data_IF_878675768136
#
_entry.id   IF_878675768136
#
_cell.length_a   1.000
_cell.length_b   1.000
_cell.length_c   1.000
_cell.angle_alpha   90.00
_cell.angle_beta   90.00
_cell.angle_gamma   90.00
#
_symmetry.space_group_name_H-M   'P 1'
#
loop_
_entity.id
_entity.type
_entity.pdbx_description
1 polymer ?
#
# COMPACT_ATOMS: atom_id res chain seq x y z
N UNK A 1 -7.97 9.37 -10.54
CA UNK A 1 -9.27 8.49 -10.57
C UNK A 1 -9.34 7.92 -9.19
N UNK A 2 -10.35 7.66 -8.49
CA UNK A 2 -10.36 6.53 -7.45
C UNK A 2 -10.92 5.12 -8.53
N UNK A 3 -10.22 4.33 -8.43
CA UNK A 3 -10.78 2.77 -8.30
C UNK A 3 -11.67 2.46 -7.53
N UNK A 4 -13.01 2.39 -7.91
CA UNK A 4 -14.27 2.08 -7.04
C UNK A 4 -14.08 0.03 -6.68
N UNK A 5 -13.70 -0.06 -5.89
CA UNK A 5 -13.99 -1.73 -5.64
C UNK A 5 -15.15 -1.94 -4.94
N UNK A 6 -15.80 -2.91 -4.98
CA UNK A 6 -17.00 -3.70 -4.23
C UNK A 6 -16.39 -4.30 -2.96
N UNK A 7 -16.90 -4.17 -1.79
CA UNK A 7 -16.19 -4.75 -0.50
C UNK A 7 -16.21 -6.30 -0.90
N UNK A 8 -15.39 -6.89 -0.76
CA UNK A 8 -15.15 -7.79 -0.82
C UNK A 8 -14.89 -8.75 -1.48
N UNK A 9 -14.38 -8.32 -3.44
CA UNK A 9 -14.62 -8.68 -4.44
C UNK A 9 -13.09 -8.73 -3.97
N UNK A 10 -12.09 -9.64 -4.89
CA UNK A 10 -11.50 -10.27 -4.52
C UNK A 10 -10.47 -9.70 -5.84
N UNK A 11 -11.11 -9.40 -7.15
CA UNK A 11 -10.81 -8.66 -7.61
C UNK A 11 -10.20 -7.46 -8.06
N UNK A 12 -10.73 -6.97 -6.99
CA UNK A 12 -11.05 -5.38 -6.53
C UNK A 12 -9.44 -5.52 -5.39
N UNK A 13 -8.90 -5.97 -5.33
CA UNK A 13 -7.67 -6.76 -3.96
C UNK A 13 -6.48 -7.21 -5.43
N UNK A 14 -6.94 -7.82 -6.55
CA UNK A 14 -5.87 -7.97 -7.20
C UNK A 14 -5.98 -7.56 -8.60
N UNK A 15 -6.58 -6.97 -9.57
CA UNK A 15 -6.54 -6.89 -10.62
C UNK A 15 -7.10 -5.19 -10.72
N UNK A 16 -6.38 -4.17 -10.72
CA UNK A 16 -6.69 -2.37 -10.83
C UNK A 16 -5.95 -1.81 -12.01
N UNK A 17 -6.51 -1.11 -13.03
CA UNK A 17 -5.63 -0.74 -13.40
C UNK A 17 -5.59 0.74 -13.00
N UNK A 18 -4.41 1.04 -13.11
CA UNK A 18 -3.19 2.18 -12.94
C UNK A 18 -2.99 2.85 -14.09
N UNK A 19 -2.86 4.49 -13.66
CA UNK A 19 -2.32 4.96 -14.82
C UNK A 19 -1.38 5.89 -13.46
N UNK A 20 -0.48 6.19 -14.09
CA UNK A 20 1.04 6.83 -13.26
C UNK A 20 1.68 7.88 -14.31
N UNK A 21 1.19 8.96 -13.86
CA UNK A 21 1.86 10.11 -15.01
C UNK A 21 3.20 10.94 -14.90
N UNK A 22 3.77 10.87 -15.73
CA UNK A 22 4.84 11.52 -15.75
C UNK A 22 5.13 12.67 -14.73
N UNK A 23 4.61 13.36 -14.51
CA UNK A 23 4.47 14.41 -13.34
C UNK A 23 4.66 14.14 -12.23
N UNK A 24 3.63 12.84 -11.80
CA UNK A 24 3.62 11.85 -10.25
C UNK A 24 5.05 11.27 -10.52
N UNK A 25 5.86 10.38 -11.28
CA UNK A 25 7.29 9.85 -11.88
C UNK A 25 7.92 10.74 -11.55
N UNK A 26 8.00 12.15 -11.97
CA UNK A 26 9.19 13.10 -11.50
C UNK A 26 9.28 13.62 -9.94
N UNK A 27 7.57 13.68 -9.56
CA UNK A 27 7.56 14.22 -8.32
C UNK A 27 7.91 12.81 -7.04
N UNK A 28 7.79 11.89 -7.47
CA UNK A 28 8.58 11.05 -6.83
C UNK A 28 9.90 10.88 -6.49
N UNK A 29 10.39 10.48 -8.11
CA UNK A 29 11.83 10.08 -8.01
C UNK A 29 12.52 11.30 -7.65
N UNK A 30 12.42 12.63 -7.84
CA UNK A 30 13.16 13.56 -7.27
C UNK A 30 12.80 13.71 -5.73
N UNK A 31 11.87 13.25 -5.12
CA UNK A 31 11.80 13.29 -3.60
C UNK A 31 12.69 12.26 -3.12
N UNK A 32 13.08 11.22 -3.75
CA UNK A 32 13.45 10.10 -3.35
C UNK A 32 15.14 10.65 -3.37
N UNK A 33 15.42 11.37 -4.90
CA UNK A 33 16.93 11.84 -4.63
C UNK A 33 17.56 12.43 -4.21
N UNK A 34 16.35 13.15 -3.74
CA UNK A 34 16.52 14.89 -2.42
C UNK A 34 16.37 14.03 -1.27
N UNK A 35 16.84 13.37 -0.69
CA UNK A 35 16.91 12.59 0.77
C UNK A 35 15.33 12.52 1.29
N UNK A 36 14.10 12.49 0.55
CA UNK A 36 12.87 12.63 1.17
C UNK A 36 12.29 11.01 1.32
N UNK A 37 10.87 10.75 1.71
CA UNK A 37 10.49 9.50 1.76
C UNK A 37 9.08 9.34 1.36
N UNK A 38 8.78 8.58 0.07
CA UNK A 38 7.57 8.48 -0.30
C UNK A 38 6.44 7.72 0.18
N UNK A 39 5.24 8.67 1.25
CA UNK A 39 4.26 7.49 1.90
C UNK A 39 3.13 7.80 0.83
N UNK A 40 2.94 6.44 1.01
CA UNK A 40 1.58 6.06 0.38
C UNK A 40 0.30 5.89 1.45
N UNK A 41 -0.37 6.52 0.80
CA UNK A 41 -2.33 6.64 1.47
C UNK A 41 -3.11 5.81 0.82
N UNK A 42 -2.69 4.73 1.39
CA UNK A 42 -3.88 3.22 0.86
C UNK A 42 -2.97 2.15 0.25
N UNK A 43 -3.88 1.19 0.36
CA UNK A 43 -3.31 -0.13 -0.11
C UNK A 43 -3.56 -0.04 -1.61
N UNK A 44 -4.27 0.52 -2.45
CA UNK A 44 -3.91 1.02 -3.40
C UNK A 44 -3.06 1.63 -4.45
N UNK A 45 -2.98 2.76 -3.59
CA UNK A 45 -1.37 3.28 -3.97
C UNK A 45 0.16 2.36 -3.86
N UNK A 46 -0.10 1.97 -3.00
CA UNK A 46 1.22 1.20 -2.58
C UNK A 46 1.08 0.10 -3.76
N UNK A 47 0.28 -0.63 -3.92
CA UNK A 47 0.52 -1.97 -5.14
C UNK A 47 0.61 -1.13 -6.57
N UNK A 48 0.11 0.09 -7.03
CA UNK A 48 0.16 1.00 -7.88
C UNK A 48 1.96 1.10 -8.13
N UNK A 49 2.37 1.69 -7.39
CA UNK A 49 4.13 2.22 -6.85
C UNK A 49 5.08 1.08 -7.22
N UNK A 50 4.58 -0.18 -6.04
CA UNK A 50 5.13 -1.17 -6.38
C UNK A 50 5.12 -2.39 -7.40
N UNK A 51 4.15 -1.84 -8.27
CA UNK A 51 4.29 -1.98 -9.73
C UNK A 51 4.79 -2.06 -11.07
N UNK A 52 5.07 -0.35 -10.14
CA UNK A 52 5.98 -0.09 -11.73
C UNK A 52 7.45 0.41 -11.29
N UNK A 53 7.83 0.17 -9.75
CA UNK A 53 8.65 0.40 -9.72
C UNK A 53 9.96 -0.57 -10.83
N UNK A 54 10.83 0.01 -10.81
CA UNK A 54 12.45 -0.92 -11.21
C UNK A 54 13.11 -1.10 -10.12
N UNK A 55 13.58 -1.93 -10.38
CA UNK A 55 14.79 -2.49 -9.33
C UNK A 55 15.42 -1.46 -8.60
N UNK A 56 15.84 -0.32 -8.93
CA UNK A 56 16.32 0.28 -8.08
C UNK A 56 15.75 1.63 -7.40
N UNK A 57 14.46 1.33 -7.66
CA UNK A 57 13.16 1.47 -7.27
C UNK A 57 12.86 3.24 -8.10
N UNK A 58 13.19 3.76 -8.76
CA UNK A 58 13.41 4.26 -9.70
C UNK A 58 11.32 4.04 -10.27
N UNK A 59 10.59 5.16 -10.71
CA UNK A 59 9.49 5.41 -10.85
C UNK A 59 9.08 5.87 -12.30
N UNK A 60 8.70 5.00 -13.40
CA UNK A 60 8.32 5.43 -14.99
C UNK A 60 6.76 5.37 -14.70
N UNK A 61 7.09 6.43 -15.71
CA UNK A 61 5.23 7.06 -15.98
C UNK A 61 4.39 5.62 -16.99
N UNK A 62 3.75 5.33 -16.46
CA UNK A 62 3.60 3.77 -16.97
C UNK A 62 1.40 3.30 -16.62
N UNK A 63 1.63 3.22 -17.69
CA UNK A 63 -0.21 2.29 -17.56
C UNK A 63 -0.57 0.99 -17.57
N UNK A 64 -2.04 0.96 -17.02
CA UNK A 64 -1.66 -0.63 -16.79
C UNK A 64 -2.56 -1.52 -15.94
N UNK A 65 -2.37 -2.90 -16.22
CA UNK A 65 -3.43 -3.60 -14.83
C UNK A 65 -2.00 -3.76 -13.75
N UNK A 66 -2.51 -4.09 -12.53
CA UNK A 66 -1.16 -4.72 -11.72
C UNK A 66 -2.17 -5.80 -11.32
N UNK A 67 -1.33 -6.80 -11.10
CA UNK A 67 -1.51 -8.02 -10.98
C UNK A 67 -0.65 -8.54 -8.73
N UNK A 68 0.04 -7.41 -9.09
CA UNK A 68 1.14 -7.93 -8.02
C UNK A 68 0.68 -8.20 -6.64
N UNK A 69 1.10 -9.17 -5.74
CA UNK A 69 0.68 -9.56 -4.63
C UNK A 69 1.70 -9.43 -3.83
N UNK A 70 1.02 -9.28 -2.59
CA UNK A 70 2.39 -8.32 -1.86
C UNK A 70 2.03 -9.27 -0.53
N UNK A 71 3.30 -10.19 -0.02
CA UNK A 71 2.90 -10.94 1.29
C UNK A 71 4.66 -10.46 2.27
N UNK A 72 3.87 -11.25 3.26
CA UNK A 72 5.57 -11.15 4.00
C UNK A 72 6.88 -11.59 3.34
N UNK A 73 7.90 -10.74 3.18
CA UNK A 73 9.19 -11.08 2.55
C UNK A 73 9.50 -10.31 1.60
N UNK A 74 8.63 -9.61 1.05
CA UNK A 74 8.49 -8.61 -0.02
C UNK A 74 9.05 -7.86 -0.08
N UNK A 75 10.14 -7.47 -0.89
CA UNK A 75 11.04 -6.18 -0.61
C UNK A 75 10.46 -5.48 -1.13
N UNK A 76 10.23 -4.29 -0.50
CA UNK A 76 9.47 -2.82 -1.17
C UNK A 76 10.52 -1.64 -1.57
N UNK A 77 10.19 -1.44 -2.91
CA UNK A 77 10.83 -0.77 -3.83
C UNK A 77 10.53 0.98 -4.03
N UNK A 78 9.13 1.05 -3.69
CA UNK A 78 8.72 1.93 -4.21
C UNK A 78 8.45 3.06 -3.18
N UNK A 79 8.00 2.47 -2.08
CA UNK A 79 7.40 3.23 -0.52
C UNK A 79 8.35 3.00 0.75
N UNK A 80 8.22 4.14 1.54
CA UNK A 80 8.95 3.97 2.47
C UNK A 80 7.95 3.90 3.81
N UNK A 81 6.83 4.58 3.79
CA UNK A 81 5.84 4.41 4.72
C UNK A 81 4.51 4.42 3.95
N UNK A 82 3.52 4.04 5.00
CA UNK A 82 1.70 3.41 4.55
C UNK A 82 0.97 4.02 5.63
N UNK A 83 0.41 4.49 5.04
CA UNK A 83 -0.91 4.95 5.81
C UNK A 83 -2.28 4.33 5.21
N UNK A 84 -2.35 3.33 6.32
CA UNK A 84 -3.85 2.68 5.93
C UNK A 84 -5.01 2.55 6.59
N UNK A 85 -6.09 1.80 6.64
CA UNK A 85 -7.32 1.80 7.74
C UNK A 85 -6.51 0.40 7.73
N UNK A 86 -7.63 0.24 8.91
CA UNK A 86 -7.36 -1.44 10.00
C UNK A 86 -8.01 -2.45 8.85
N UNK A 87 -7.74 -3.31 8.36
CA UNK A 87 -8.39 -4.48 7.39
C UNK A 87 -8.32 -5.68 8.48
N UNK A 88 -9.49 -6.46 7.59
CA UNK A 88 -10.03 -8.11 8.09
C UNK A 88 -8.62 -8.70 8.23
N UNK A 89 -8.24 -9.40 9.30
CA UNK A 89 -7.04 -10.16 9.91
C UNK A 89 -6.75 -11.00 9.22
N UNK A 90 -7.55 -11.41 7.80
CA UNK A 90 -7.68 -12.88 6.97
C UNK A 90 -7.36 -12.38 5.65
N UNK A 91 -7.14 -11.01 5.42
CA UNK A 91 -6.96 -10.44 3.85
C UNK A 91 -5.91 -10.31 3.80
N UNK A 92 -5.88 -10.31 2.29
CA UNK A 92 -4.62 -10.10 1.40
C UNK A 92 -4.06 -8.56 1.80
N UNK A 93 -4.86 -7.98 2.38
CA UNK A 93 -4.23 -6.61 2.54
C UNK A 93 -3.81 -6.43 4.10
N UNK A 94 -4.03 -7.55 4.88
CA UNK A 94 -3.09 -7.60 5.94
C UNK A 94 -1.64 -7.99 5.89
N UNK A 95 -1.59 -9.31 4.71
CA UNK A 95 -0.19 -9.45 4.36
C UNK A 95 0.37 -8.50 3.39
N UNK A 96 -0.15 -7.70 2.99
CA UNK A 96 0.87 -6.23 2.45
C UNK A 96 1.03 -5.65 3.42
N UNK A 97 0.26 -5.29 4.67
CA UNK A 97 0.81 -4.74 5.57
C UNK A 97 1.72 -5.26 6.45
N UNK A 98 1.29 -6.70 6.74
CA UNK A 98 2.57 -7.27 7.48
C UNK A 98 3.75 -7.28 6.48
N UNK A 99 3.84 -7.27 5.41
CA UNK A 99 5.16 -6.89 4.51
C UNK A 99 5.92 -6.20 4.82
N UNK A 100 5.31 -5.34 4.89
CA UNK A 100 5.72 -3.85 5.25
C UNK A 100 6.32 -3.51 6.80
N UNK A 101 5.36 -3.82 7.84
CA UNK A 101 6.19 -3.96 9.40
C UNK A 101 6.22 -5.09 9.90
N UNK A 102 6.26 -6.03 9.48
CA UNK A 102 6.29 -7.37 10.18
C UNK A 102 4.89 -8.15 10.49
N UNK A 103 4.56 -9.43 10.76
CA UNK A 103 3.81 -9.99 11.17
C UNK A 103 3.59 -9.55 12.32
N UNK A 104 4.67 -10.51 13.09
CA UNK A 104 4.22 -9.64 14.62
C UNK A 104 3.42 -8.45 15.25
N UNK A 105 4.37 -7.34 14.43
CA UNK A 105 3.96 -5.64 15.04
C UNK A 105 3.09 -6.11 14.29
N UNK A 106 2.35 -6.60 13.82
CA UNK A 106 0.75 -6.09 12.80
C UNK A 106 -0.51 -6.87 13.64
N UNK A 107 0.18 -8.04 14.02
CA UNK A 107 -0.77 -8.69 14.69
C UNK A 107 -1.30 -8.22 16.31
N UNK A 108 -0.05 -7.52 16.71
CA UNK A 108 -0.02 -6.78 17.83
C UNK A 108 -0.88 -5.44 17.70
N UNK A 109 -0.57 -4.80 16.66
CA UNK A 109 -1.06 -3.71 16.70
C UNK A 109 -2.82 -3.49 16.49
N UNK A 110 -2.89 -4.78 15.47
CA UNK A 110 -4.78 -4.99 15.53
C UNK A 110 -4.94 -5.11 16.94
N UNK A 111 -4.20 -6.47 17.70
CA UNK A 111 -4.92 -6.69 18.75
C UNK A 111 -5.33 -5.14 19.86
N UNK A 112 -4.49 -4.46 19.81
CA UNK A 112 -4.26 -3.31 20.77
C UNK A 112 -5.76 -2.41 20.07
N UNK A 113 -5.54 -2.71 18.81
CA UNK A 113 -7.02 -1.52 18.14
C UNK A 113 -8.10 -2.16 18.58
N UNK A 114 -8.38 -3.57 18.99
CA UNK A 114 -9.45 -4.18 18.99
C UNK A 114 -9.81 -4.32 20.60
N UNK A 115 -8.76 -3.98 21.46
CA UNK A 115 -9.00 -3.75 22.89
C UNK A 115 -9.40 -2.05 22.74
N UNK A 116 -8.57 -1.18 22.46
CA UNK A 116 -9.11 -0.17 22.44
C UNK A 116 -10.45 0.39 21.18
N UNK A 117 -11.12 -0.39 20.91
CA UNK A 117 -12.10 0.24 20.55
C UNK A 117 -12.14 1.07 19.26
N UNK A 118 -10.77 0.78 18.40
CA UNK A 118 -10.87 1.32 17.11
C UNK A 118 -11.58 0.77 16.03
N UNK A 119 -12.07 1.94 15.25
CA UNK A 119 -12.87 1.25 13.94
C UNK A 119 -11.84 1.10 12.50
N UNK A 120 -12.55 -0.35 12.26
CA UNK A 120 -12.60 -0.63 11.34
C UNK A 120 -12.68 -0.32 9.88
N UNK A 121 -12.02 -1.00 8.77
CA UNK A 121 -12.17 -0.27 7.45
C UNK A 121 -12.21 1.05 7.25
N UNK A 122 -13.47 1.44 6.45
CA UNK A 122 -13.07 3.32 5.79
C UNK A 122 -13.98 3.69 7.36
N UNK A 123 -14.16 3.46 8.32
CA UNK A 123 -14.95 4.23 9.57
C UNK A 123 -14.37 4.97 10.63
N UNK A 124 -13.19 5.36 10.07
CA UNK A 124 -12.33 6.38 10.41
C UNK A 124 -11.27 6.37 11.16
N UNK A 125 -10.88 5.09 11.78
CA UNK A 125 -9.36 4.98 11.85
C UNK A 125 -8.78 4.41 11.24
N UNK A 126 -7.38 5.06 10.99
CA UNK A 126 -6.04 4.23 10.21
C UNK A 126 -4.68 4.20 10.79
N UNK A 127 -4.21 3.43 10.63
CA UNK A 127 -2.54 3.28 11.14
C UNK A 127 -1.26 4.14 9.89
N UNK A 128 -0.75 4.44 10.45
CA UNK A 128 0.82 4.77 9.77
C UNK A 128 1.87 4.28 10.22
N UNK A 129 2.08 3.58 9.26
CA UNK A 129 3.73 2.15 9.32
C UNK A 129 4.75 3.27 8.93
N UNK A 130 5.81 3.21 9.21
CA UNK A 130 6.90 3.94 9.33
C UNK A 130 8.34 2.94 9.50
#
# INVERSE_FOLDING_TARGET
>A
EILRCLVGSEMCIRDRFYVVTQEAADMINNTRKNGGRVIAVGTTSTRTLESVALEDGTIPAKSGWTEIFIYPGYKFKAIDCLITNFHLPESTLVMLVSALAGREHVLHAYEVAVQEKYRFFSFGDAMFIK
#
